data_IF_941694352236
#
_entry.id   IF_941694352236
#
_cell.length_a   1.000
_cell.length_b   1.000
_cell.length_c   1.000
_cell.angle_alpha   90.00
_cell.angle_beta   90.00
_cell.angle_gamma   90.00
#
_symmetry.space_group_name_H-M   'P 1'
#
loop_
_entity.id
_entity.type
_entity.pdbx_description
1 polymer ?
#
# COMPACT_ATOMS: atom_id res chain seq x y z
N UNK A 1 10.22 58.48 -4.77
CA UNK A 1 9.64 57.14 -5.84
C UNK A 1 10.68 56.85 -5.37
N UNK A 2 9.85 55.58 -4.23
CA UNK A 2 8.53 54.40 -4.82
C UNK A 2 9.23 53.97 -6.53
N UNK A 3 8.85 52.90 -6.76
CA UNK A 3 8.13 51.58 -5.90
C UNK A 3 8.94 50.49 -6.95
N UNK A 4 8.72 49.03 -6.40
CA UNK A 4 8.58 47.93 -6.85
C UNK A 4 9.49 47.07 -7.76
N UNK A 5 9.87 46.13 -7.63
CA UNK A 5 9.75 44.95 -8.50
C UNK A 5 10.81 43.53 -8.49
N UNK A 6 10.46 42.64 -7.96
CA UNK A 6 10.92 41.68 -8.61
C UNK A 6 10.89 40.57 -7.36
N UNK A 7 10.06 39.83 -6.64
CA UNK A 7 9.70 39.13 -6.16
C UNK A 7 8.66 38.19 -6.48
N UNK A 8 8.93 37.39 -8.07
CA UNK A 8 7.79 36.35 -7.37
C UNK A 8 8.35 34.43 -7.88
N UNK A 9 9.65 33.95 -7.43
CA UNK A 9 9.80 33.01 -7.49
C UNK A 9 9.85 32.14 -6.33
N UNK A 10 9.82 32.69 -5.04
CA UNK A 10 10.15 32.45 -4.08
C UNK A 10 8.64 31.41 -3.75
N UNK A 11 7.81 32.47 -4.12
CA UNK A 11 5.91 30.84 -3.90
C UNK A 11 5.88 30.74 -5.21
N UNK A 12 6.21 30.52 -6.52
CA UNK A 12 6.01 29.78 -7.22
C UNK A 12 6.70 28.29 -6.91
N UNK A 13 7.97 27.44 -6.17
CA UNK A 13 8.63 26.61 -5.90
C UNK A 13 7.96 25.88 -4.98
N UNK A 14 7.78 26.67 -3.60
CA UNK A 14 7.08 26.44 -2.12
C UNK A 14 6.04 25.96 -2.58
N UNK A 15 4.99 26.86 -3.25
CA UNK A 15 3.65 26.51 -3.48
C UNK A 15 3.26 25.25 -4.11
N UNK A 16 3.91 24.95 -5.07
CA UNK A 16 3.77 23.91 -6.44
C UNK A 16 4.32 22.39 -5.02
N UNK A 17 5.61 22.17 -4.48
CA UNK A 17 5.82 21.23 -3.54
C UNK A 17 4.17 20.84 -2.55
N UNK A 18 4.12 22.29 -1.76
CA UNK A 18 3.30 22.05 -0.57
C UNK A 18 1.81 21.90 -1.30
N UNK A 19 1.03 22.25 -2.44
CA UNK A 19 -0.10 22.48 -2.81
C UNK A 19 -0.55 20.98 -3.40
N UNK A 20 0.55 20.28 -4.10
CA UNK A 20 0.20 18.68 -4.52
C UNK A 20 0.35 17.44 -3.85
N UNK A 21 0.79 17.63 -1.91
CA UNK A 21 0.43 16.67 -1.01
C UNK A 21 -1.03 17.15 -0.74
N UNK A 22 -1.97 18.05 -0.79
CA UNK A 22 -3.29 17.97 0.15
C UNK A 22 -4.39 17.94 -1.05
N UNK A 23 -4.19 17.16 -2.50
CA UNK A 23 -5.25 16.90 -2.84
C UNK A 23 -5.08 15.59 -4.24
N UNK A 24 -4.42 14.82 -3.53
CA UNK A 24 -4.17 13.42 -4.00
C UNK A 24 -5.31 12.83 -3.13
N UNK A 25 -6.63 12.55 -3.57
CA UNK A 25 -7.13 11.70 -2.32
C UNK A 25 -6.40 10.47 -2.55
N UNK A 26 -5.30 9.69 -2.17
CA UNK A 26 -5.27 8.28 -1.99
C UNK A 26 -6.64 7.40 -1.98
N UNK A 27 -7.31 7.21 -3.25
CA UNK A 27 -8.43 6.17 -3.27
C UNK A 27 -7.96 5.48 -2.78
N UNK A 28 -8.56 5.19 -1.29
CA UNK A 28 -7.90 4.41 0.04
C UNK A 28 -8.66 2.59 -0.51
N UNK A 29 -8.00 2.57 -0.98
CA UNK A 29 -8.28 1.03 -1.75
C UNK A 29 -7.20 0.68 -0.37
N UNK A 30 -7.59 0.41 0.88
CA UNK A 30 -7.09 -0.48 1.96
C UNK A 30 -7.32 -2.01 1.73
N UNK A 31 -6.82 -2.62 1.60
CA UNK A 31 -6.96 -4.08 1.18
C UNK A 31 -7.09 -4.71 3.14
N UNK A 32 -8.23 -5.25 2.64
CA UNK A 32 -9.20 -5.89 4.29
C UNK A 32 -8.12 -7.25 4.37
N UNK A 33 -7.24 -7.53 5.58
CA UNK A 33 -6.42 -8.18 5.86
C UNK A 33 -7.69 -9.35 6.19
N UNK A 34 -7.41 -10.30 5.27
CA UNK A 34 -8.06 -11.55 5.20
C UNK A 34 -7.97 -12.38 6.75
N UNK A 35 -9.15 -12.95 6.56
CA UNK A 35 -8.82 -14.20 8.00
C UNK A 35 -9.61 -15.90 7.23
N UNK A 36 -8.36 -15.57 6.27
CA UNK A 36 -8.81 -16.80 5.24
C UNK A 36 -8.11 -17.93 6.14
N UNK A 37 -7.45 -18.17 7.20
CA UNK A 37 -6.80 -19.68 8.05
C UNK A 37 -8.58 -20.41 8.59
N UNK A 38 -8.54 -21.36 8.11
CA UNK A 38 -9.74 -22.39 8.93
C UNK A 38 -10.09 -22.41 10.07
N UNK A 39 -9.47 -22.00 10.75
CA UNK A 39 -9.24 -21.31 12.06
C UNK A 39 -10.34 -20.62 12.67
N UNK A 40 -10.69 -19.49 11.77
CA UNK A 40 -11.44 -18.79 11.24
C UNK A 40 -12.97 -19.08 11.05
N UNK A 41 -12.95 -20.18 10.20
CA UNK A 41 -14.10 -20.69 9.28
C UNK A 41 -14.98 -21.14 10.04
N UNK A 42 -14.77 -21.47 11.68
CA UNK A 42 -16.02 -21.84 12.11
C UNK A 42 -15.43 -22.98 13.39
N UNK A 43 -16.22 -23.24 14.09
CA UNK A 43 -16.36 -24.40 15.19
C UNK A 43 -16.57 -25.77 14.48
N UNK A 44 -15.57 -26.39 14.70
CA UNK A 44 -15.87 -27.87 14.50
C UNK A 44 -17.08 -28.66 15.40
N UNK A 45 -17.65 -29.94 14.62
CA UNK A 45 -18.97 -29.85 15.44
C UNK A 45 -18.75 -31.52 15.30
N UNK A 46 -18.84 -32.45 16.52
CA UNK A 46 -18.41 -34.05 16.78
C UNK A 46 -19.88 -34.39 16.24
N UNK A 47 -19.76 -34.96 15.34
CA UNK A 47 -21.44 -36.01 15.36
C UNK A 47 -21.40 -36.85 15.88
N UNK A 48 -22.63 -37.15 16.97
CA UNK A 48 -22.42 -38.09 17.69
C UNK A 48 -22.23 -39.56 17.25
N UNK A 49 -21.78 -40.34 18.31
CA UNK A 49 -21.56 -41.66 17.13
C UNK A 49 -22.93 -42.20 17.06
N UNK A 50 -22.83 -42.20 15.45
CA UNK A 50 -24.32 -42.95 14.19
C UNK A 50 -25.60 -41.94 14.53
N UNK A 51 -25.17 -40.86 14.82
CA UNK A 51 -25.79 -39.40 14.89
C UNK A 51 -26.24 -39.00 13.15
N UNK A 52 -27.36 -38.73 12.75
CA UNK A 52 -27.54 -37.91 11.70
C UNK A 52 -26.77 -36.43 11.14
N UNK A 53 -26.12 -36.14 10.66
CA UNK A 53 -25.37 -35.03 10.60
C UNK A 53 -26.68 -34.21 10.13
N UNK A 54 -27.29 -32.87 10.58
CA UNK A 54 -27.79 -31.61 10.13
C UNK A 54 -26.95 -30.70 9.50
N UNK A 55 -27.25 -29.48 8.36
CA UNK A 55 -26.47 -29.10 7.89
C UNK A 55 -27.81 -27.93 7.77
N UNK A 56 -27.67 -26.74 8.78
CA UNK A 56 -28.10 -25.40 8.49
C UNK A 56 -27.64 -24.57 7.65
N UNK A 57 -28.23 -23.31 7.51
CA UNK A 57 -27.49 -22.03 7.03
C UNK A 57 -25.90 -21.56 7.83
N UNK A 58 -25.77 -21.97 8.68
CA UNK A 58 -24.86 -21.69 9.54
C UNK A 58 -23.75 -23.21 9.70
N UNK A 59 -23.84 -24.17 8.97
CA UNK A 59 -23.84 -25.49 8.78
C UNK A 59 -22.93 -25.72 7.40
N UNK A 60 -21.73 -25.66 7.23
CA UNK A 60 -21.12 -25.99 5.99
C UNK A 60 -21.19 -27.71 5.66
N UNK A 61 -21.39 -28.07 4.68
CA UNK A 61 -21.91 -29.53 3.68
C UNK A 61 -20.55 -29.46 3.58
N UNK A 62 -20.11 -30.89 2.86
CA UNK A 62 -18.32 -31.10 2.33
C UNK A 62 -18.38 -30.34 1.55
N UNK A 63 -19.10 -30.37 0.26
CA UNK A 63 -18.80 -29.47 -0.81
C UNK A 63 -18.69 -27.91 -0.29
N UNK A 64 -19.17 -27.39 0.54
CA UNK A 64 -19.12 -25.53 0.33
C UNK A 64 -17.84 -25.76 1.23
N UNK A 65 -18.06 -26.82 2.63
CA UNK A 65 -16.76 -26.76 3.33
C UNK A 65 -15.16 -27.11 2.04
N UNK A 66 -15.02 -27.65 1.10
CA UNK A 66 -14.43 -27.63 -0.02
C UNK A 66 -13.93 -26.34 -0.38
N UNK A 67 -15.08 -26.29 -1.24
CA UNK A 67 -15.10 -24.53 -1.36
C UNK A 67 -14.69 -23.59 -0.53
N UNK A 68 -15.14 -23.41 0.52
CA UNK A 68 -14.44 -22.39 1.80
C UNK A 68 -12.69 -22.50 1.79
N UNK A 69 -12.43 -23.96 1.53
CA UNK A 69 -10.95 -24.19 1.94
C UNK A 69 -10.11 -23.51 0.94
N UNK A 70 -10.49 -24.12 -0.49
CA UNK A 70 -9.95 -23.49 -1.62
C UNK A 70 -10.16 -22.01 -2.02
N UNK A 71 -11.14 -21.37 -1.80
CA UNK A 71 -11.22 -19.89 -1.44
C UNK A 71 -10.41 -18.94 -0.70
N UNK A 72 -10.26 -19.85 0.62
CA UNK A 72 -9.34 -19.14 1.15
C UNK A 72 -7.78 -19.62 1.48
N UNK A 73 -7.51 -20.66 0.04
CA UNK A 73 -6.03 -20.77 0.27
C UNK A 73 -5.45 -19.95 -0.92
N UNK A 74 -6.93 -19.38 -1.93
CA UNK A 74 -6.90 -18.22 -2.89
C UNK A 74 -6.45 -16.87 -2.46
N UNK A 75 -6.67 -16.50 -1.18
CA UNK A 75 -6.88 -15.58 -0.89
C UNK A 75 -5.46 -15.10 -0.54
N UNK A 76 -4.61 -16.37 0.72
CA UNK A 76 -3.70 -16.36 0.92
C UNK A 76 -2.61 -16.16 0.10
N UNK A 77 -2.62 -16.91 -1.08
CA UNK A 77 -1.99 -17.00 -2.41
C UNK A 77 -2.40 -15.06 -3.00
N UNK A 78 -3.03 -14.84 -3.00
CA UNK A 78 -3.74 -13.36 -3.44
C UNK A 78 -2.95 -12.22 -2.40
N UNK A 79 -2.87 -12.48 -1.47
CA UNK A 79 -2.31 -11.57 -0.51
C UNK A 79 -0.85 -11.42 -0.47
N UNK A 80 -0.12 -12.47 -0.61
CA UNK A 80 1.43 -12.56 -1.19
C UNK A 80 1.85 -12.20 -2.51
N UNK A 81 0.85 -12.43 -3.49
CA UNK A 81 0.98 -11.53 -4.74
C UNK A 81 0.62 -10.31 -4.87
N UNK A 82 -0.66 -9.91 -3.74
CA UNK A 82 -0.88 -8.01 -4.29
C UNK A 82 0.33 -7.18 -3.09
N UNK A 83 0.83 -8.10 -2.13
CA UNK A 83 1.87 -7.24 -1.21
C UNK A 83 3.33 -7.44 -2.41
N UNK A 84 3.27 -8.14 -2.87
CA UNK A 84 4.50 -8.39 -4.15
C UNK A 84 4.60 -7.59 -5.18
N UNK A 85 3.57 -7.20 -5.83
CA UNK A 85 3.23 -6.13 -6.58
C UNK A 85 3.07 -4.89 -6.01
N UNK A 86 2.66 -4.55 -5.02
CA UNK A 86 2.50 -2.83 -4.52
C UNK A 86 4.43 -2.61 -3.77
N UNK A 87 4.93 -3.36 -3.75
CA UNK A 87 6.37 -3.11 -3.50
C UNK A 87 6.99 -2.10 -3.78
N UNK A 88 7.19 -2.29 -5.21
CA UNK A 88 7.72 -0.55 -5.98
C UNK A 88 6.77 0.70 -6.00
N UNK A 89 5.99 0.29 -5.73
CA UNK A 89 5.15 1.59 -5.23
C UNK A 89 5.64 1.93 -4.17
N UNK A 90 5.19 1.13 -3.32
CA UNK A 90 6.04 1.34 -1.53
C UNK A 90 7.65 1.78 -1.87
N UNK A 91 8.37 1.03 -2.61
CA UNK A 91 9.73 1.50 -2.78
C UNK A 91 10.10 3.30 -3.56
N UNK A 92 9.22 3.32 -3.78
CA UNK A 92 8.75 4.83 -4.73
C UNK A 92 8.57 6.00 -3.63
N UNK A 93 7.50 5.64 -2.88
CA UNK A 93 6.99 6.06 -1.43
C UNK A 93 8.19 6.51 -0.59
N UNK A 94 8.55 5.66 -0.27
CA UNK A 94 10.08 5.94 0.50
C UNK A 94 10.84 6.41 0.04
N UNK A 95 11.41 6.06 -0.84
CA UNK A 95 12.37 7.38 -2.15
C UNK A 95 11.83 8.52 -2.05
N UNK A 96 10.39 9.03 -2.31
CA UNK A 96 9.68 9.99 -2.05
C UNK A 96 9.92 11.13 -0.93
N UNK A 97 10.08 10.24 0.18
CA UNK A 97 10.10 10.63 1.34
C UNK A 97 11.13 10.91 1.90
N UNK A 98 12.18 10.09 1.28
CA UNK A 98 14.22 10.17 1.63
C UNK A 98 14.04 11.41 1.07
N UNK A 99 13.61 11.53 -0.48
CA UNK A 99 14.28 13.01 -1.33
C UNK A 99 13.35 14.16 -0.86
N UNK A 100 12.49 14.44 0.01
CA UNK A 100 12.00 15.64 0.39
C UNK A 100 12.71 15.88 1.69
N UNK A 101 13.15 15.12 2.57
CA UNK A 101 13.80 15.32 3.68
C UNK A 101 15.04 15.88 3.50
N UNK A 102 15.54 15.69 2.32
CA UNK A 102 16.80 16.15 1.67
C UNK A 102 17.14 17.32 1.32
N UNK A 103 15.93 17.40 0.55
CA UNK A 103 15.52 18.88 -0.29
C UNK A 103 15.40 19.91 0.71
N UNK A 104 14.45 19.62 2.34
CA UNK A 104 14.26 20.23 3.09
C UNK A 104 15.61 20.99 3.78
N UNK A 105 16.34 20.22 4.18
CA UNK A 105 17.45 20.63 4.30
C UNK A 105 18.51 21.09 4.06
N UNK A 106 18.53 21.31 2.50
CA UNK A 106 18.97 22.01 1.48
C UNK A 106 18.09 23.27 1.25
N UNK A 107 17.07 23.02 0.88
CA UNK A 107 16.23 23.93 1.50
C UNK A 107 16.57 25.52 3.06
N UNK A 108 16.72 24.86 3.98
CA UNK A 108 17.31 25.54 5.68
C UNK A 108 19.04 25.91 4.77
N UNK A 109 19.67 24.93 3.98
CA UNK A 109 20.83 25.92 3.99
C UNK A 109 21.23 27.32 3.00
N UNK A 110 20.11 27.15 2.13
CA UNK A 110 20.34 28.01 0.98
C UNK A 110 19.72 29.15 1.51
N UNK A 111 18.69 29.07 2.43
CA UNK A 111 17.56 30.49 3.44
C UNK A 111 19.14 30.72 3.86
N UNK A 112 19.57 30.19 5.02
CA UNK A 112 20.73 30.46 5.85
C UNK A 112 21.98 31.39 5.12
N UNK A 113 22.38 31.06 3.98
CA UNK A 113 22.65 31.44 3.39
C UNK A 113 22.68 32.05 1.84
N UNK A 114 21.36 32.86 1.71
CA UNK A 114 20.86 33.48 1.07
C UNK A 114 21.63 35.05 0.61
N UNK A 115 22.30 35.56 1.53
CA UNK A 115 23.15 36.76 1.38
C UNK A 115 24.65 36.53 2.18
N UNK A 116 25.12 35.25 1.82
CA UNK A 116 26.45 34.93 1.91
C UNK A 116 27.18 35.94 1.12
N UNK A 117 28.26 36.26 1.34
CA UNK A 117 29.39 36.84 0.17
C UNK A 117 30.54 35.83 0.24
N UNK A 118 30.91 35.25 -0.98
CA UNK A 118 31.45 34.31 -0.73
C UNK A 118 33.20 35.09 -1.49
N UNK A 119 34.64 34.64 -0.73
CA UNK A 119 35.41 35.44 -0.61
C UNK A 119 36.35 34.56 -1.62
N UNK A 120 35.98 33.12 -1.52
CA UNK A 120 37.10 32.78 -2.80
C UNK A 120 35.99 31.60 -3.60
N UNK A 121 36.89 31.49 -4.78
CA UNK A 121 35.90 30.27 -5.20
C UNK A 121 36.11 29.08 -5.02
N UNK A 122 36.45 28.65 -4.13
CA UNK A 122 36.24 27.48 -3.60
C UNK A 122 35.14 27.16 -2.69
N UNK A 123 34.79 28.50 -1.95
CA UNK A 123 33.31 28.39 -1.53
C UNK A 123 32.04 28.56 -2.01
N UNK A 124 32.57 29.66 -3.18
CA UNK A 124 31.23 29.21 -4.58
C UNK A 124 30.62 28.39 -4.95
N UNK A 125 31.94 27.20 -5.20
CA UNK A 125 32.04 25.92 -5.57
C UNK A 125 31.65 24.80 -4.68
N UNK A 126 31.34 25.22 -3.16
CA UNK A 126 30.73 24.37 -2.61
C UNK A 126 29.42 24.30 -2.76
N UNK A 127 28.77 25.70 -2.82
CA UNK A 127 27.26 26.60 -2.57
C UNK A 127 26.81 25.98 -4.24
N UNK A 128 27.53 26.22 -4.75
CA UNK A 128 27.24 25.22 -6.70
C UNK A 128 26.81 23.80 -6.46
N UNK A 129 27.81 23.06 -5.88
CA UNK A 129 27.81 21.88 -5.59
C UNK A 129 26.47 21.25 -5.45
N UNK A 130 25.82 22.11 -4.40
CA UNK A 130 24.88 21.76 -3.23
C UNK A 130 23.35 22.39 -3.88
N UNK A 131 23.71 23.08 -4.98
CA UNK A 131 22.64 23.53 -6.38
C UNK A 131 22.37 22.42 -6.87
N UNK A 132 23.46 21.91 -6.98
CA UNK A 132 23.14 20.44 -8.00
C UNK A 132 22.79 19.55 -7.36
N UNK A 133 22.98 19.33 -6.27
CA UNK A 133 22.66 18.15 -5.22
C UNK A 133 21.05 18.17 -5.19
N UNK A 134 20.55 19.52 -4.91
CA UNK A 134 19.00 20.06 -4.77
C UNK A 134 18.43 19.78 -6.06
N UNK A 135 19.18 19.99 -7.58
CA UNK A 135 18.53 19.81 -8.68
C UNK A 135 18.46 17.84 -9.00
N UNK A 136 19.05 17.43 -8.46
CA UNK A 136 19.13 16.13 -8.98
C UNK A 136 18.13 15.54 -8.02
N UNK A 137 18.04 15.85 -6.76
CA UNK A 137 17.26 15.61 -6.01
C UNK A 137 15.77 15.53 -6.16
N UNK A 138 15.48 16.52 -6.94
CA UNK A 138 14.02 17.42 -7.75
C UNK A 138 13.57 16.08 -8.66
N UNK A 139 14.77 15.65 -9.66
CA UNK A 139 14.62 14.82 -10.93
C UNK A 139 14.29 13.71 -10.30
N UNK A 140 15.11 13.09 -8.74
CA UNK A 140 14.93 12.22 -8.50
C UNK A 140 13.43 11.41 -7.92
N UNK A 141 12.93 12.81 -7.14
CA UNK A 141 11.30 13.10 -6.81
C UNK A 141 10.54 12.78 -7.74
N UNK A 142 10.92 13.87 -8.53
CA UNK A 142 9.60 13.42 -9.59
C UNK A 142 9.86 12.11 -10.75
N UNK A 143 10.88 11.36 -10.91
CA UNK A 143 10.87 10.22 -11.58
C UNK A 143 10.24 9.04 -9.92
N UNK A 144 10.70 9.28 -8.77
CA UNK A 144 10.11 8.51 -7.87
C UNK A 144 7.55 8.48 -8.48
N UNK A 145 7.90 9.85 -7.94
CA UNK A 145 6.20 10.30 -8.08
C UNK A 145 5.56 9.52 -9.21
N UNK A 146 6.21 9.82 -10.64
CA UNK A 146 5.53 9.64 -11.88
C UNK A 146 5.06 7.82 -11.95
N UNK A 147 6.56 7.12 -11.01
CA UNK A 147 6.76 5.71 -11.24
C UNK A 147 5.07 4.96 -9.52
N UNK A 148 5.27 6.08 -8.70
CA UNK A 148 4.11 5.81 -7.75
C UNK A 148 2.64 6.08 -8.94
N UNK A 149 2.81 6.78 -9.21
CA UNK A 149 1.15 7.18 -9.95
C UNK A 149 1.06 6.13 -11.23
N UNK A 150 2.06 5.53 -12.05
CA UNK A 150 1.73 4.54 -12.82
C UNK A 150 1.54 3.01 -12.49
N UNK A 151 2.08 2.97 -10.85
CA UNK A 151 1.34 1.78 -9.94
C UNK A 151 0.15 1.72 -9.49
N UNK A 152 -0.17 2.92 -9.12
CA UNK A 152 -1.74 3.10 -8.52
C UNK A 152 -2.66 2.40 -8.65
N UNK A 153 -3.23 3.00 -10.11
CA UNK A 153 -4.14 2.81 -10.58
C UNK A 153 -4.12 0.66 -10.67
N UNK A 154 -3.59 0.34 -11.52
CA UNK A 154 -3.24 -1.23 -11.40
C UNK A 154 -3.26 -1.50 -9.93
N UNK A 155 -2.81 -1.60 -9.15
CA UNK A 155 -2.45 -1.70 -7.84
C UNK A 155 -4.34 -1.59 -7.02
N UNK A 156 -4.59 -0.23 -7.22
CA UNK A 156 -6.11 -0.64 -6.46
C UNK A 156 -7.12 -1.37 -7.38
N UNK A 157 -6.94 -1.75 -8.93
CA UNK A 157 -7.90 -2.80 -9.59
C UNK A 157 -7.83 -3.97 -8.43
N UNK A 158 -6.04 -4.28 -8.35
CA UNK A 158 -6.11 -5.66 -7.80
C UNK A 158 -6.63 -5.62 -6.25
N UNK A 159 -6.30 -4.59 -5.35
CA UNK A 159 -7.00 -4.10 -3.73
C UNK A 159 -8.44 -4.92 -4.22
N UNK A 160 -9.12 -4.22 -5.17
CA UNK A 160 -10.83 -4.65 -5.27
C UNK A 160 -11.05 -5.53 -5.78
N UNK A 161 -10.18 -6.42 -6.06
CA UNK A 161 -10.31 -7.64 -6.66
C UNK A 161 -10.40 -8.84 -5.59
N UNK A 162 -9.21 -8.40 -4.60
CA UNK A 162 -8.74 -9.06 -3.43
C UNK A 162 -10.02 -8.63 -2.55
N UNK A 163 -10.52 -7.74 -1.89
CA UNK A 163 -11.33 -6.94 -1.42
C UNK A 163 -12.70 -7.83 -1.57
N UNK A 164 -13.03 -7.77 -2.89
CA UNK A 164 -14.19 -8.48 -3.24
C UNK A 164 -13.85 -10.69 -3.29
N UNK A 165 -12.53 -10.92 -2.86
CA UNK A 165 -12.70 -12.41 -2.42
C UNK A 165 -13.22 -12.68 -1.37
N UNK A 166 -12.17 -11.44 -0.68
CA UNK A 166 -12.48 -11.66 0.81
C UNK A 166 -14.24 -11.13 1.60
N UNK A 167 -14.48 -10.34 1.01
CA UNK A 167 -16.02 -10.18 1.31
C UNK A 167 -16.87 -11.49 0.65
N UNK A 168 -16.78 -12.11 0.04
CA UNK A 168 -17.37 -13.68 -0.81
C UNK A 168 -16.62 -14.55 0.49
N UNK A 169 -15.34 -14.63 0.96
CA UNK A 169 -15.41 -15.63 1.77
C UNK A 169 -15.83 -15.74 3.18
N UNK A 170 -15.92 -14.14 3.51
CA UNK A 170 -16.99 -13.62 4.88
C UNK A 170 -17.74 -13.67 4.49
N UNK A 171 -18.77 -14.10 3.57
CA UNK A 171 -20.16 -14.34 3.66
C UNK A 171 -20.86 -15.92 3.91
N UNK A 172 -19.94 -16.45 3.28
CA UNK A 172 -20.32 -17.74 2.56
C UNK A 172 -19.65 -18.51 3.31
N UNK A 173 -18.66 -18.56 4.34
CA UNK A 173 -17.39 -19.16 4.81
C UNK A 173 -17.22 -19.17 6.40
N UNK A 174 -16.83 -17.77 6.71
CA UNK A 174 -16.59 -17.31 7.69
C UNK A 174 -17.47 -17.22 8.73
N UNK A 175 -16.91 -17.96 9.92
CA UNK A 175 -17.98 -18.01 11.27
C UNK A 175 -19.18 -19.45 11.34
N UNK A 176 -19.14 -20.07 9.98
CA UNK A 176 -19.99 -21.05 10.02
C UNK A 176 -19.20 -22.82 10.14
N UNK A 177 -20.49 -23.25 11.29
CA UNK A 177 -19.71 -24.32 11.78
C UNK A 177 -19.31 -25.77 10.70
N UNK A 178 -19.08 -26.55 10.94
CA UNK A 178 -18.24 -27.29 9.84
C UNK A 178 -18.10 -28.71 10.93
N UNK A 179 -18.40 -30.20 10.68
CA UNK A 179 -18.05 -31.28 11.21
C UNK A 179 -16.69 -32.06 10.62
N UNK A 180 -16.09 -32.20 12.13
CA UNK A 180 -14.54 -32.62 11.92
C UNK A 180 -14.48 -33.78 11.30
N UNK A 181 -15.80 -34.52 11.12
CA UNK A 181 -15.34 -35.92 9.91
C UNK A 181 -15.26 -35.26 8.48
N UNK A 182 -15.67 -34.47 8.31
CA UNK A 182 -16.38 -33.81 7.02
C UNK A 182 -15.05 -33.07 6.61
N UNK A 183 -14.03 -32.62 7.18
CA UNK A 183 -13.36 -31.48 7.62
C UNK A 183 -12.11 -32.76 6.57
N UNK A 184 -11.98 -34.16 7.55
CA UNK A 184 -10.88 -34.82 7.76
C UNK A 184 -11.15 -35.74 5.80
N UNK A 185 -12.16 -35.91 5.85
CA UNK A 185 -12.40 -36.11 4.46
C UNK A 185 -12.37 -35.71 2.91
N UNK A 186 -11.72 -34.24 3.40
CA UNK A 186 -11.29 -33.21 2.26
C UNK A 186 -9.71 -33.04 2.36
N UNK A 187 -9.64 -32.58 3.60
CA UNK A 187 -7.82 -32.84 3.68
C UNK A 187 -7.43 -33.33 3.50
N UNK A 188 -7.30 -34.73 2.64
CA UNK A 188 -7.21 -35.93 1.83
C UNK A 188 -6.92 -35.48 0.75
N UNK A 189 -7.68 -34.88 0.51
CA UNK A 189 -8.14 -34.21 -1.23
C UNK A 189 -7.69 -32.92 -1.86
N UNK A 190 -7.06 -32.06 -0.86
CA UNK A 190 -6.82 -30.68 -1.20
C UNK A 190 -5.69 -30.80 -0.86
N UNK A 191 -4.17 -31.66 -0.77
CA UNK A 191 -2.96 -31.98 -0.73
C UNK A 191 -2.57 -32.23 -1.79
#
# INVERSE_FOLDING_TARGET
>A
MELNGSEPMKYFLLTCLTLLIASVPATEAYAKKGKSSLSSAGRGLAALAGGIKTYDEDTLTVEALRTCMIEGNDIDKSETKLASFGKPMFDAEIRMESDEARIDALDVYFTENENTEYETDAEADVYNNKIDEYNALIDSYNAALAKYQELEGPYNERVDIFNAKVDKFDSECAGKSYYEDDLAAIEDSIK
#
